data_IF_642993066314
#
_entry.id   IF_642993066314
#
_cell.length_a   1.000
_cell.length_b   1.000
_cell.length_c   1.000
_cell.angle_alpha   90.00
_cell.angle_beta   90.00
_cell.angle_gamma   90.00
#
_symmetry.space_group_name_H-M   'P 1'
#
loop_
_entity.id
_entity.type
_entity.pdbx_description
1 polymer ?
#
# COMPACT_ATOMS: atom_id res chain seq x y z
N UNK A 1 46.27 -17.26 -23.80
CA UNK A 1 47.47 -18.34 -24.30
C UNK A 1 47.02 -19.34 -25.16
N UNK A 2 46.06 -19.68 -25.66
CA UNK A 2 45.78 -20.64 -26.29
C UNK A 2 45.79 -20.80 -28.12
N UNK A 3 45.79 -19.54 -28.19
CA UNK A 3 45.36 -19.00 -29.93
C UNK A 3 46.15 -19.06 -30.72
N UNK A 4 47.66 -19.45 -30.94
CA UNK A 4 48.66 -19.46 -31.61
C UNK A 4 49.06 -20.74 -32.06
N UNK A 5 48.60 -21.96 -32.03
CA UNK A 5 48.45 -22.75 -32.11
C UNK A 5 47.51 -24.29 -33.21
N UNK A 6 46.20 -23.41 -33.20
CA UNK A 6 45.11 -23.80 -34.76
C UNK A 6 45.45 -23.39 -35.76
N UNK A 7 45.21 -24.73 -36.85
CA UNK A 7 45.18 -24.26 -38.14
C UNK A 7 44.85 -22.86 -38.38
N UNK A 8 44.64 -22.15 -39.67
CA UNK A 8 44.39 -20.83 -40.29
C UNK A 8 43.09 -21.13 -40.46
N UNK A 9 42.28 -21.87 -41.28
CA UNK A 9 41.25 -22.06 -41.44
C UNK A 9 40.05 -22.73 -40.32
N UNK A 10 40.19 -23.07 -39.54
CA UNK A 10 39.93 -22.92 -37.92
C UNK A 10 39.35 -22.17 -37.03
N UNK A 11 40.36 -21.33 -37.11
CA UNK A 11 40.76 -20.06 -36.61
C UNK A 11 39.77 -19.05 -36.87
N UNK A 12 39.33 -18.48 -38.17
CA UNK A 12 38.89 -17.51 -38.62
C UNK A 12 36.94 -17.91 -38.14
N UNK A 13 37.02 -19.26 -38.38
CA UNK A 13 35.29 -19.70 -38.12
C UNK A 13 35.56 -19.64 -37.11
N UNK A 14 36.37 -20.11 -35.90
CA UNK A 14 36.26 -19.94 -34.55
C UNK A 14 35.81 -18.31 -33.90
N UNK A 15 37.01 -17.09 -34.85
CA UNK A 15 36.86 -15.96 -34.30
C UNK A 15 35.34 -15.60 -34.53
N UNK A 16 34.94 -15.84 -35.59
CA UNK A 16 33.58 -15.41 -36.32
C UNK A 16 32.40 -15.34 -35.18
N UNK A 17 32.63 -16.76 -34.81
CA UNK A 17 31.73 -16.82 -33.78
C UNK A 17 32.01 -16.68 -32.67
N UNK A 18 33.26 -16.55 -31.93
CA UNK A 18 33.28 -15.80 -30.77
C UNK A 18 33.19 -14.27 -31.01
N UNK A 19 33.41 -13.76 -31.75
CA UNK A 19 32.47 -12.14 -32.00
C UNK A 19 31.37 -11.75 -32.19
N UNK A 20 30.42 -13.17 -32.52
CA UNK A 20 29.11 -13.15 -33.02
C UNK A 20 28.43 -13.20 -31.10
N UNK A 21 28.91 -14.28 -30.46
CA UNK A 21 28.76 -14.66 -29.36
C UNK A 21 28.79 -13.30 -28.05
N UNK A 22 30.08 -12.62 -28.14
CA UNK A 22 30.18 -11.58 -27.67
C UNK A 22 29.14 -10.03 -28.35
N UNK A 23 29.17 -10.10 -29.51
CA UNK A 23 27.80 -9.04 -29.92
C UNK A 23 26.57 -9.19 -29.44
N UNK A 24 26.47 -10.56 -28.94
CA UNK A 24 25.17 -11.12 -28.82
C UNK A 24 24.94 -10.85 -27.19
N UNK A 25 25.72 -10.98 -26.59
CA UNK A 25 25.80 -10.60 -25.26
C UNK A 25 25.84 -9.48 -24.54
N UNK A 26 26.48 -8.61 -25.36
CA UNK A 26 26.48 -6.89 -25.89
C UNK A 26 25.03 -6.70 -26.03
N UNK A 27 24.94 -6.99 -26.76
CA UNK A 27 23.53 -6.06 -27.33
C UNK A 27 22.31 -7.02 -26.33
N UNK A 28 22.38 -8.21 -25.38
CA UNK A 28 21.42 -8.44 -24.15
C UNK A 28 21.60 -7.66 -23.15
N UNK A 29 23.11 -6.66 -23.02
CA UNK A 29 23.26 -6.36 -21.81
C UNK A 29 22.55 -4.59 -22.25
N UNK A 30 23.09 -4.12 -23.27
CA UNK A 30 22.62 -2.93 -23.72
C UNK A 30 20.87 -3.17 -23.74
N UNK A 31 20.62 -4.06 -24.10
CA UNK A 31 18.82 -4.46 -23.99
C UNK A 31 18.35 -4.23 -22.53
N UNK A 32 18.99 -4.83 -21.57
CA UNK A 32 18.51 -5.15 -20.25
C UNK A 32 18.82 -3.37 -19.45
N UNK A 33 20.22 -2.78 -19.73
CA UNK A 33 20.52 -1.36 -18.86
C UNK A 33 19.17 -0.51 -20.07
N UNK A 34 18.90 -0.48 -21.19
CA UNK A 34 17.83 0.44 -21.53
C UNK A 34 16.35 0.23 -20.44
N UNK A 35 15.76 -1.10 -20.15
CA UNK A 35 14.86 -1.59 -19.24
C UNK A 35 14.75 -0.42 -17.71
N UNK A 36 16.18 -1.17 -17.66
CA UNK A 36 16.54 -0.45 -15.94
C UNK A 36 16.32 0.85 -15.83
N UNK A 37 17.14 1.55 -17.04
CA UNK A 37 17.28 3.35 -16.68
C UNK A 37 15.72 3.57 -16.99
N UNK A 38 14.78 3.55 -17.93
CA UNK A 38 13.21 3.64 -17.85
C UNK A 38 12.84 2.93 -16.59
N UNK A 39 13.05 1.89 -16.26
CA UNK A 39 12.52 1.12 -14.64
C UNK A 39 12.65 2.29 -13.97
N UNK A 40 13.83 3.02 -13.89
CA UNK A 40 14.34 3.01 -12.33
C UNK A 40 14.05 5.00 -12.24
N UNK A 41 13.79 5.48 -14.21
CA UNK A 41 13.02 6.95 -13.63
C UNK A 41 11.56 6.98 -13.68
N UNK A 42 10.80 6.01 -14.17
CA UNK A 42 9.92 5.60 -13.84
C UNK A 42 9.42 5.48 -12.41
N UNK A 43 9.96 4.88 -12.02
CA UNK A 43 9.66 4.77 -10.19
C UNK A 43 10.42 5.57 -9.24
N UNK A 44 11.30 6.41 -9.44
CA UNK A 44 11.63 7.70 -8.75
C UNK A 44 10.34 8.72 -9.03
N UNK A 45 9.80 8.67 -10.16
CA UNK A 45 8.89 9.65 -10.35
C UNK A 45 7.88 9.54 -9.80
N UNK A 46 7.56 8.02 -9.81
CA UNK A 46 6.54 7.25 -9.00
C UNK A 46 6.78 7.20 -7.45
N UNK A 47 8.16 7.30 -6.71
CA UNK A 47 8.25 7.29 -5.55
C UNK A 47 7.78 8.73 -5.11
N UNK A 48 8.20 9.73 -5.66
CA UNK A 48 8.07 11.30 -5.25
C UNK A 48 6.58 11.75 -5.75
N UNK A 49 5.80 11.24 -6.60
CA UNK A 49 4.78 11.80 -7.21
C UNK A 49 3.27 10.97 -6.60
N UNK A 50 3.54 9.50 -6.42
CA UNK A 50 2.34 8.07 -6.55
C UNK A 50 1.67 8.75 -7.93
N UNK A 51 0.47 8.56 -7.84
CA UNK A 51 -0.77 8.47 -8.68
C UNK A 51 -0.72 10.09 -8.96
N UNK A 52 -0.72 10.33 -10.85
CA UNK A 52 -0.57 11.40 -11.01
C UNK A 52 -1.61 12.37 -10.60
N UNK A 53 -1.84 13.65 -9.80
CA UNK A 53 -2.48 14.57 -9.02
C UNK A 53 -2.71 16.21 -9.55
N UNK A 54 -2.11 15.85 -11.06
CA UNK A 54 -2.41 16.81 -12.09
C UNK A 54 -1.90 16.88 -13.59
N UNK A 55 -2.04 17.07 -14.28
CA UNK A 55 -2.07 17.47 -15.82
C UNK A 55 -0.68 17.42 -16.20
N UNK A 56 -0.05 18.15 -15.62
CA UNK A 56 1.57 18.38 -15.80
C UNK A 56 2.30 17.15 -15.37
N UNK A 57 1.66 16.31 -14.07
CA UNK A 57 2.28 15.21 -13.31
C UNK A 57 1.67 13.89 -14.74
N UNK A 58 0.35 13.85 -15.18
CA UNK A 58 0.39 12.89 -16.05
C UNK A 58 1.37 13.19 -17.28
N UNK A 59 1.21 14.47 -17.89
CA UNK A 59 2.54 14.32 -18.58
C UNK A 59 3.47 14.20 -18.50
N UNK A 60 4.29 13.95 -17.17
CA UNK A 60 5.29 13.95 -17.34
C UNK A 60 5.83 12.08 -17.31
N UNK A 61 4.79 11.85 -16.79
CA UNK A 61 4.74 9.79 -17.17
C UNK A 61 4.58 9.60 -18.13
N UNK A 62 3.99 10.37 -18.94
CA UNK A 62 3.84 10.23 -20.66
C UNK A 62 5.06 10.23 -21.55
N UNK A 63 5.67 11.26 -21.19
CA UNK A 63 7.20 11.43 -21.08
C UNK A 63 7.92 10.61 -21.26
N UNK A 64 7.81 9.73 -20.31
CA UNK A 64 9.05 8.98 -19.92
C UNK A 64 8.31 7.44 -20.69
N UNK A 65 7.38 6.94 -21.20
CA UNK A 65 6.50 6.17 -21.79
C UNK A 65 7.36 5.82 -23.37
N UNK A 66 7.89 4.77 -22.98
CA UNK A 66 8.29 4.22 -24.19
C UNK A 66 7.64 3.01 -24.56
N UNK A 67 6.96 3.38 -25.97
CA UNK A 67 6.39 2.42 -26.64
C UNK A 67 7.18 0.90 -26.91
N UNK A 68 8.40 1.60 -27.35
CA UNK A 68 9.22 0.25 -28.63
C UNK A 68 9.83 -0.79 -27.33
N UNK A 69 10.10 0.08 -25.90
CA UNK A 69 10.28 -0.74 -25.32
C UNK A 69 9.39 -2.15 -24.18
N UNK A 70 8.16 -0.78 -24.37
CA UNK A 70 7.06 -0.88 -22.96
C UNK A 70 5.98 -1.85 -24.11
N UNK A 71 5.71 -2.09 -25.33
CA UNK A 71 4.51 -2.81 -25.75
C UNK A 71 4.51 -4.13 -26.29
N UNK A 72 5.99 -4.15 -26.18
CA UNK A 72 6.36 -6.28 -26.84
C UNK A 72 7.27 -6.41 -25.71
N UNK A 73 6.94 -7.69 -25.11
CA UNK A 73 7.48 -8.52 -24.11
C UNK A 73 8.65 -9.58 -24.75
N UNK A 74 8.62 -9.92 -25.86
CA UNK A 74 9.58 -10.08 -27.12
C UNK A 74 10.92 -9.58 -27.00
N UNK A 75 10.69 -8.22 -26.92
CA UNK A 75 12.01 -7.57 -27.07
C UNK A 75 13.01 -7.09 -25.71
N UNK A 76 11.94 -7.55 -24.69
CA UNK A 76 13.43 -7.89 -23.37
C UNK A 76 13.85 -9.04 -23.88
N UNK A 77 15.15 -9.19 -24.04
CA UNK A 77 16.11 -10.37 -24.49
C UNK A 77 16.40 -10.91 -22.73
N UNK A 78 16.28 -10.57 -21.89
CA UNK A 78 16.92 -11.11 -20.65
C UNK A 78 15.84 -11.32 -19.89
N UNK A 79 16.10 -12.02 -18.59
CA UNK A 79 15.55 -12.61 -17.27
C UNK A 79 14.79 -10.89 -16.69
N UNK A 80 16.02 -10.03 -16.16
CA UNK A 80 16.22 -9.11 -15.84
C UNK A 80 15.66 -8.05 -16.68
N UNK A 81 15.84 -7.71 -17.97
CA UNK A 81 15.10 -7.07 -18.81
C UNK A 81 13.52 -7.02 -18.54
N UNK A 82 13.37 -7.97 -18.89
CA UNK A 82 11.67 -8.55 -18.90
C UNK A 82 11.07 -8.41 -17.74
N UNK A 83 11.78 -8.67 -16.20
CA UNK A 83 11.66 -7.81 -15.01
C UNK A 83 11.47 -6.42 -14.79
N UNK A 84 12.10 -5.81 -15.34
CA UNK A 84 12.45 -4.19 -15.19
C UNK A 84 11.17 -3.96 -16.24
N UNK A 85 10.92 -3.91 -17.47
CA UNK A 85 9.80 -4.18 -18.22
C UNK A 85 8.57 -3.86 -17.80
N UNK A 86 8.26 -4.93 -17.07
CA UNK A 86 6.76 -5.19 -15.56
C UNK A 86 6.86 -4.32 -15.03
N UNK A 87 7.90 -4.01 -14.54
CA UNK A 87 7.95 -3.18 -13.26
C UNK A 87 7.64 -1.80 -13.62
N UNK A 88 8.45 -0.96 -14.79
CA UNK A 88 8.00 0.17 -15.61
C UNK A 88 6.62 0.26 -16.35
N UNK A 89 5.83 -0.57 -16.48
CA UNK A 89 4.28 -1.24 -16.83
C UNK A 89 3.84 -1.01 -15.99
N UNK A 90 3.79 -1.59 -14.62
CA UNK A 90 3.03 -1.62 -13.28
C UNK A 90 3.20 -0.29 -13.25
N UNK A 91 4.32 0.43 -12.66
CA UNK A 91 4.38 1.76 -11.92
C UNK A 91 3.73 3.10 -12.99
N UNK A 92 3.75 2.78 -14.62
CA UNK A 92 3.10 3.66 -15.22
C UNK A 92 1.90 3.65 -15.43
N UNK A 93 1.17 2.59 -15.28
CA UNK A 93 -0.46 2.45 -15.61
C UNK A 93 -0.55 2.28 -13.92
N UNK A 94 -0.05 2.57 -12.75
CA UNK A 94 -0.74 2.91 -11.60
C UNK A 94 -0.68 4.00 -11.52
N UNK A 95 0.19 5.19 -12.16
CA UNK A 95 0.27 6.75 -12.03
C UNK A 95 -0.60 6.96 -12.87
N UNK A 96 -0.81 6.29 -14.10
CA UNK A 96 -2.14 7.00 -14.97
C UNK A 96 -3.59 6.73 -14.52
N UNK A 97 -3.55 5.77 -14.09
CA UNK A 97 -4.75 5.43 -12.73
C UNK A 97 -5.20 4.34 -13.96
N UNK A 98 -4.61 3.54 -14.80
CA UNK A 98 -4.95 2.49 -15.19
C UNK A 98 -5.18 0.86 -14.43
N UNK A 99 -5.65 0.86 -13.57
CA UNK A 99 -5.99 0.20 -12.45
C UNK A 99 -5.80 -1.79 -12.72
N UNK A 100 -6.04 -1.46 -14.09
CA UNK A 100 -6.23 -3.02 -15.24
C UNK A 100 -5.17 -3.72 -15.59
N UNK A 101 -4.48 -2.43 -16.14
CA UNK A 101 -2.91 -2.83 -17.22
C UNK A 101 -1.83 -2.36 -16.27
N UNK A 102 -1.89 -1.49 -14.83
CA UNK A 102 -1.22 -2.38 -13.85
C UNK A 102 -1.83 -3.46 -12.83
N UNK A 103 -2.41 -4.26 -12.91
CA UNK A 103 -2.60 -4.99 -12.43
C UNK A 103 -2.21 -6.79 -12.97
N UNK A 104 -2.29 -6.36 -14.61
CA UNK A 104 -2.09 -7.57 -16.12
C UNK A 104 -0.20 -7.36 -15.34
N UNK A 105 0.54 -5.92 -15.15
CA UNK A 105 1.70 -6.00 -15.15
C UNK A 105 2.30 -6.73 -14.05
N UNK A 106 1.91 -6.49 -12.80
CA UNK A 106 1.76 -7.03 -11.79
C UNK A 106 2.01 -8.69 -11.33
N UNK A 107 0.50 -9.22 -12.45
CA UNK A 107 0.53 -10.92 -12.26
C UNK A 107 1.47 -11.49 -13.20
N UNK A 108 1.97 -10.58 -14.61
CA UNK A 108 3.16 -10.97 -15.18
C UNK A 108 4.68 -10.97 -14.76
N UNK A 109 4.81 -9.73 -13.75
CA UNK A 109 5.82 -9.66 -13.15
C UNK A 109 6.19 -11.10 -11.97
N UNK A 110 4.99 -11.99 -11.28
CA UNK A 110 4.90 -12.51 -10.32
C UNK A 110 5.39 -14.06 -11.42
N UNK A 111 4.93 -14.33 -12.09
CA UNK A 111 4.49 -15.32 -13.26
C UNK A 111 6.22 -15.10 -13.56
N UNK A 112 6.43 -14.41 -13.86
CA UNK A 112 8.18 -14.42 -14.54
C UNK A 112 8.96 -14.42 -12.99
N UNK A 113 8.98 -13.88 -12.44
CA UNK A 113 9.80 -14.61 -11.58
C UNK A 113 9.56 -16.01 -10.87
N UNK A 114 8.10 -16.83 -10.95
CA UNK A 114 8.55 -17.84 -10.37
C UNK A 114 8.71 -18.80 -11.52
N UNK A 115 9.08 -18.68 -13.31
CA UNK A 115 9.39 -18.93 -13.66
C UNK A 115 11.05 -19.18 -13.73
N UNK A 116 11.72 -19.10 -12.24
CA UNK A 116 12.95 -18.84 -12.99
C UNK A 116 13.23 -19.32 -11.56
N UNK A 117 13.07 -20.47 -10.94
CA UNK A 117 13.43 -20.99 -9.28
C UNK A 117 14.68 -20.67 -8.19
N UNK A 118 15.57 -21.09 -9.20
CA UNK A 118 17.68 -20.21 -9.00
C UNK A 118 17.46 -18.68 -8.72
N UNK A 119 16.49 -17.90 -9.17
CA UNK A 119 17.12 -16.47 -9.20
C UNK A 119 15.68 -16.03 -7.99
N UNK A 120 14.92 -16.38 -8.16
CA UNK A 120 13.52 -16.75 -6.79
C UNK A 120 14.29 -17.60 -5.67
N UNK A 121 15.40 -18.16 -5.48
CA UNK A 121 15.67 -18.29 -4.06
C UNK A 121 17.33 -17.28 -4.01
N UNK A 122 17.53 -17.07 -4.79
CA UNK A 122 18.67 -16.43 -4.95
C UNK A 122 18.40 -14.82 -4.53
N UNK A 123 16.92 -14.35 -4.69
CA UNK A 123 16.63 -12.88 -4.23
C UNK A 123 15.16 -13.14 -3.34
N UNK A 124 14.64 -13.74 -2.47
CA UNK A 124 12.98 -13.59 -2.18
C UNK A 124 13.05 -12.71 -1.51
N UNK A 125 13.23 -11.97 -1.19
CA UNK A 125 12.54 -10.46 -1.21
C UNK A 125 12.32 -9.72 -2.21
N UNK A 126 12.74 -9.74 -3.34
CA UNK A 126 12.33 -9.63 -4.90
C UNK A 126 10.58 -10.31 -4.93
N UNK A 127 10.36 -11.36 -4.28
CA UNK A 127 9.11 -12.24 -4.47
C UNK A 127 8.22 -11.40 -3.96
N UNK A 128 9.00 -11.29 -2.69
CA UNK A 128 8.02 -10.67 -1.26
C UNK A 128 7.15 -9.18 -1.84
N UNK A 129 8.57 -8.92 -2.76
CA UNK A 129 7.93 -7.29 -2.89
C UNK A 129 6.92 -7.33 -4.21
N UNK A 130 7.16 -8.42 -5.19
CA UNK A 130 6.26 -8.68 -6.57
C UNK A 130 4.29 -9.04 -5.99
N UNK A 131 4.67 -10.05 -4.93
CA UNK A 131 3.20 -10.70 -4.52
C UNK A 131 2.70 -9.15 -3.61
N UNK A 132 3.58 -8.63 -2.76
CA UNK A 132 2.74 -7.33 -2.15
C UNK A 132 2.27 -6.36 -2.99
N UNK A 133 3.14 -5.99 -4.46
CA UNK A 133 2.55 -4.98 -5.29
C UNK A 133 0.94 -5.96 -5.82
N UNK A 134 0.59 -7.43 -6.00
CA UNK A 134 -0.52 -8.33 -6.95
C UNK A 134 -1.33 -8.35 -5.36
N UNK A 135 -0.78 -8.45 -4.37
CA UNK A 135 -2.12 -8.20 -3.01
C UNK A 135 -2.53 -6.91 -3.30
N UNK A 136 -2.37 -5.83 -3.10
CA UNK A 136 -3.02 -4.35 -3.32
C UNK A 136 -3.73 -4.33 -4.65
N UNK A 137 -3.16 -5.05 -5.48
CA UNK A 137 -3.91 -4.65 -6.63
C UNK A 137 -5.26 -5.58 -6.70
N UNK A 138 -5.07 -6.97 -5.92
CA UNK A 138 -6.47 -7.35 -5.84
C UNK A 138 -7.13 -7.02 -4.86
N UNK A 139 -6.70 -6.37 -3.55
CA UNK A 139 -7.82 -5.68 -3.00
C UNK A 139 -8.36 -4.59 -4.15
N UNK A 140 -7.45 -3.53 -4.20
CA UNK A 140 -8.46 -2.38 -5.22
C UNK A 140 -9.14 -2.94 -6.52
N UNK A 141 -9.08 -4.39 -6.90
CA UNK A 141 -10.25 -4.95 -7.94
C UNK A 141 -10.94 -5.49 -7.23
N UNK A 142 -11.06 -5.97 -5.81
CA UNK A 142 -11.84 -6.65 -5.36
C UNK A 142 -11.59 -8.15 -6.06
N UNK A 143 -10.62 -8.67 -5.80
CA UNK A 143 -10.68 -10.22 -6.48
C UNK A 143 -9.95 -10.83 -5.37
N UNK A 144 -11.20 -11.34 -5.06
CA UNK A 144 -11.04 -12.29 -3.51
C UNK A 144 -10.20 -13.65 -3.66
N UNK A 145 -10.67 -14.14 -5.10
CA UNK A 145 -9.60 -15.42 -5.10
C UNK A 145 -8.20 -15.40 -5.43
N UNK A 146 -8.39 -14.00 -6.31
CA UNK A 146 -6.43 -13.91 -6.65
C UNK A 146 -5.89 -13.46 -5.46
N UNK A 147 -6.24 -12.29 -4.52
CA UNK A 147 -5.78 -12.38 -3.49
C UNK A 147 -5.34 -12.97 -2.49
N UNK A 148 -6.46 -14.42 -1.94
CA UNK A 148 -6.35 -15.89 -1.30
C UNK A 148 -5.06 -16.65 -1.94
N UNK A 149 -4.79 -16.40 -3.53
CA UNK A 149 -3.84 -17.20 -4.09
C UNK A 149 -2.74 -17.01 -3.79
N UNK A 150 -2.39 -15.34 -3.97
CA UNK A 150 -1.35 -14.80 -3.85
C UNK A 150 -0.77 -14.65 -2.50
N UNK A 151 -1.90 -14.80 -1.18
CA UNK A 151 -1.32 -14.51 -0.09
C UNK A 151 -0.32 -16.14 0.36
N UNK A 152 -1.38 -17.30 -0.17
CA UNK A 152 -0.85 -18.26 0.47
C UNK A 152 0.13 -18.59 -0.25
N UNK A 153 1.20 -18.02 -2.01
CA UNK A 153 1.80 -17.68 -2.39
C UNK A 153 3.33 -17.67 -1.00
N UNK A 154 2.75 -16.42 -0.20
CA UNK A 154 3.71 -15.61 0.41
C UNK A 154 3.79 -16.28 1.66
N UNK A 155 2.63 -17.37 2.19
CA UNK A 155 2.88 -17.74 3.41
C UNK A 155 3.50 -19.27 3.27
N UNK A 156 3.38 -19.83 1.97
CA UNK A 156 4.34 -21.14 1.20
C UNK A 156 6.11 -20.58 1.11
N UNK A 157 6.24 -19.51 1.19
CA UNK A 157 7.97 -19.00 0.40
C UNK A 157 8.66 -19.48 1.74
N UNK A 158 8.96 -19.45 3.44
CA UNK A 158 9.70 -19.61 3.50
C UNK A 158 10.11 -21.62 3.79
N UNK A 159 9.06 -22.13 3.36
CA UNK A 159 8.62 -23.67 3.19
C UNK A 159 9.94 -24.10 1.91
N UNK A 160 9.71 -23.23 0.61
CA UNK A 160 10.44 -22.59 -0.47
C UNK A 160 11.88 -22.59 -0.42
N UNK A 161 12.50 -21.89 0.42
CA UNK A 161 13.73 -21.51 0.63
C UNK A 161 14.42 -22.46 1.49
N UNK A 162 16.37 -22.02 1.23
CA UNK A 162 17.11 -23.04 2.25
C UNK A 162 17.02 -22.66 3.28
N UNK A 163 17.34 -22.97 4.48
CA UNK A 163 17.56 -22.72 5.45
C UNK A 163 17.98 -21.66 5.72
N UNK A 164 19.18 -21.29 4.62
CA UNK A 164 20.22 -20.84 4.73
C UNK A 164 19.84 -19.14 4.44
N UNK A 165 18.55 -19.23 3.50
CA UNK A 165 18.13 -17.91 3.05
C UNK A 165 16.94 -17.41 4.07
N UNK A 166 16.46 -18.56 5.37
CA UNK A 166 15.26 -17.97 6.38
C UNK A 166 16.30 -17.30 7.06
N UNK A 167 16.35 -15.90 6.92
CA UNK A 167 16.72 -15.05 7.69
C UNK A 167 15.49 -14.43 8.98
N UNK A 168 16.13 -14.14 10.39
CA UNK A 168 14.81 -13.23 10.92
C UNK A 168 14.00 -12.14 10.52
N UNK A 169 15.28 -11.39 9.03
CA UNK A 169 14.81 -10.07 8.58
C UNK A 169 13.98 -10.90 7.40
N UNK A 170 13.70 -11.78 6.53
CA UNK A 170 13.11 -12.54 5.97
C UNK A 170 11.36 -12.76 6.68
N UNK A 171 11.47 -13.85 7.83
CA UNK A 171 10.69 -14.03 8.42
C UNK A 171 9.80 -12.67 9.36
N UNK A 172 10.46 -11.59 9.07
CA UNK A 172 9.62 -10.44 9.67
C UNK A 172 8.84 -10.18 8.39
N UNK A 173 9.77 -9.52 7.17
CA UNK A 173 8.93 -9.57 5.88
C UNK A 173 7.79 -9.97 5.52
N UNK A 174 8.15 -11.38 5.60
CA UNK A 174 6.93 -12.25 5.64
C UNK A 174 5.76 -11.87 6.47
N UNK A 175 6.14 -11.95 7.74
CA UNK A 175 4.92 -11.46 8.68
C UNK A 175 4.48 -9.98 8.39
N UNK A 176 5.08 -9.09 8.28
CA UNK A 176 4.72 -7.44 7.56
C UNK A 176 3.93 -7.76 6.64
N UNK A 177 4.20 -7.97 5.30
CA UNK A 177 3.45 -8.29 3.92
C UNK A 177 2.00 -9.20 4.32
N UNK A 178 2.22 -10.18 5.32
CA UNK A 178 1.21 -10.88 5.03
C UNK A 178 0.13 -9.94 6.16
N UNK A 179 0.05 -10.05 7.23
CA UNK A 179 -0.75 -9.07 7.75
C UNK A 179 -1.32 -7.84 8.04
N UNK A 180 -0.25 -7.33 6.77
CA UNK A 180 -0.93 -5.81 6.64
C UNK A 180 -1.68 -5.88 5.38
N UNK A 181 -1.75 -6.69 4.58
CA UNK A 181 -2.37 -7.14 3.34
C UNK A 181 -4.02 -7.66 3.69
N UNK A 182 -3.63 -8.67 4.63
CA UNK A 182 -4.86 -9.32 4.81
C UNK A 182 -5.92 -8.56 5.63
N UNK A 183 -5.26 -8.00 6.41
CA UNK A 183 -5.95 -6.40 7.29
C UNK A 183 -6.24 -5.61 6.58
N UNK A 184 -5.86 -5.22 5.58
CA UNK A 184 -6.56 -4.13 4.86
C UNK A 184 -7.52 -4.94 3.90
N UNK A 185 -7.32 -6.35 3.52
CA UNK A 185 -8.28 -7.00 3.07
C UNK A 185 -9.59 -7.08 3.59
N UNK A 186 -9.63 -7.32 4.88
CA UNK A 186 -10.65 -7.26 5.57
C UNK A 186 -11.51 -5.91 5.72
N UNK A 187 -10.55 -4.77 6.27
CA UNK A 187 -11.11 -3.33 6.51
C UNK A 187 -11.84 -3.00 4.84
N UNK A 188 -11.31 -3.59 3.59
CA UNK A 188 -12.18 -2.96 2.28
C UNK A 188 -13.23 -4.14 2.27
N UNK A 189 -13.32 -4.93 2.59
CA UNK A 189 -14.44 -5.84 2.10
C UNK A 189 -15.76 -5.89 3.61
N UNK A 190 -15.13 -4.87 4.38
CA UNK A 190 -15.87 -4.43 5.87
C UNK A 190 -16.19 -5.22 6.79
N UNK A 191 -15.53 -6.87 6.64
CA UNK A 191 -15.71 -7.93 7.53
C UNK A 191 -14.82 -7.74 8.41
N UNK A 192 -15.09 -6.81 9.41
CA UNK A 192 -14.86 -6.53 10.70
C UNK A 192 -15.09 -7.61 11.70
N UNK A 193 -15.69 -8.69 11.90
CA UNK A 193 -15.61 -9.49 13.09
C UNK A 193 -14.48 -10.53 12.86
N UNK A 194 -14.39 -10.84 11.09
CA UNK A 194 -13.02 -11.90 11.00
C UNK A 194 -12.07 -11.23 11.60
N UNK A 195 -12.15 -9.72 11.17
CA UNK A 195 -10.61 -8.80 11.64
C UNK A 195 -10.43 -8.76 12.85
N UNK A 196 -11.39 -8.96 13.79
CA UNK A 196 -11.15 -9.30 15.08
C UNK A 196 -10.48 -10.41 15.63
N UNK A 197 -10.86 -11.62 15.23
CA UNK A 197 -9.99 -12.63 15.41
C UNK A 197 -8.88 -13.08 14.85
N UNK A 198 -8.46 -12.14 13.37
CA UNK A 198 -7.55 -12.05 13.30
C UNK A 198 -5.95 -11.01 14.21
N UNK A 199 -7.03 -9.96 14.63
CA UNK A 199 -6.38 -8.61 15.13
C UNK A 199 -5.51 -9.04 16.78
N UNK A 200 -6.62 -10.31 17.28
CA UNK A 200 -6.33 -11.50 18.31
C UNK A 200 -5.09 -12.33 17.92
N UNK A 201 -5.15 -12.94 16.94
CA UNK A 201 -3.81 -13.63 16.68
C UNK A 201 -2.20 -12.79 16.53
N UNK A 202 -2.58 -11.52 15.91
CA UNK A 202 -1.83 -10.45 15.78
C UNK A 202 -1.18 -10.32 17.04
N UNK A 203 -1.77 -10.08 17.67
CA UNK A 203 -1.71 -9.66 19.31
C UNK A 203 -0.71 -10.96 20.22
N UNK A 204 -1.46 -11.98 20.24
CA UNK A 204 -0.41 -13.19 20.66
C UNK A 204 0.92 -13.56 19.93
N UNK A 205 1.05 -12.90 18.47
CA UNK A 205 2.49 -12.87 17.63
C UNK A 205 3.49 -11.08 17.92
N UNK A 206 2.63 -10.44 18.67
CA UNK A 206 3.23 -9.07 18.59
C UNK A 206 4.42 -8.87 19.47
N UNK A 207 4.64 -8.98 20.28
CA UNK A 207 5.69 -9.06 21.51
C UNK A 207 6.93 -9.61 20.98
N UNK A 208 7.07 -11.23 20.06
CA UNK A 208 8.31 -11.60 19.34
C UNK A 208 8.52 -10.90 18.35
N UNK A 209 7.46 -10.77 17.61
CA UNK A 209 7.90 -9.75 15.69
C UNK A 209 8.39 -8.03 16.15
N UNK A 210 7.59 -7.25 16.72
CA UNK A 210 8.03 -5.80 16.88
C UNK A 210 9.30 -5.41 16.78
N UNK A 211 10.42 -6.09 17.64
CA UNK A 211 11.84 -5.67 17.90
C UNK A 211 12.14 -6.14 16.32
N UNK A 212 11.81 -6.84 15.06
CA UNK A 212 12.05 -6.89 13.80
C UNK A 212 11.51 -6.45 13.00
N UNK A 213 10.20 -5.88 13.36
CA UNK A 213 9.28 -4.97 12.56
C UNK A 213 9.82 -4.01 11.86
N UNK A 214 9.84 -3.22 10.25
CA UNK A 214 10.06 -2.37 10.19
C UNK A 214 9.22 -1.46 10.76
N UNK A 215 9.41 -0.09 11.01
CA UNK A 215 8.78 0.83 11.80
C UNK A 215 7.34 1.51 10.80
N UNK A 216 7.62 1.56 9.65
CA UNK A 216 6.44 2.16 9.17
C UNK A 216 5.58 1.01 8.64
N UNK A 217 6.23 0.22 8.22
CA UNK A 217 5.10 -1.35 8.48
C UNK A 217 4.62 -1.51 9.88
N UNK A 218 4.95 -1.55 10.99
CA UNK A 218 4.59 -1.94 12.39
C UNK A 218 3.44 -0.95 12.83
N UNK A 219 3.69 0.74 12.33
CA UNK A 219 2.68 1.58 12.18
C UNK A 219 1.44 1.13 11.37
N UNK A 220 1.59 1.19 10.10
CA UNK A 220 0.91 0.42 9.05
C UNK A 220 -0.34 -0.29 9.53
N UNK A 221 0.31 -1.77 10.06
CA UNK A 221 -0.75 -2.76 10.66
C UNK A 221 -1.02 -2.24 12.59
N UNK A 222 -0.26 -1.35 13.25
CA UNK A 222 -1.51 -1.22 13.96
C UNK A 222 -2.56 -0.34 13.91
N UNK A 223 -2.91 0.86 12.67
CA UNK A 223 -3.66 1.37 11.90
C UNK A 223 -4.65 0.75 11.51
N UNK A 224 -4.57 -0.57 10.55
CA UNK A 224 -5.14 -1.34 10.35
C UNK A 224 -5.96 -1.80 11.64
N UNK A 225 -5.16 -2.97 12.50
CA UNK A 225 -5.71 -3.43 13.68
C UNK A 225 -7.01 -2.38 14.40
N UNK A 226 -6.54 -1.18 14.55
CA UNK A 226 -7.46 0.06 14.95
C UNK A 226 -8.50 0.07 14.32
N UNK A 227 -8.67 -0.09 12.66
CA UNK A 227 -9.45 0.35 11.78
C UNK A 227 -10.37 -0.90 12.07
N UNK A 228 -10.07 -2.38 11.96
CA UNK A 228 -10.81 -3.68 12.45
C UNK A 228 -11.74 -3.45 13.64
N UNK A 229 -10.89 -3.17 14.62
CA UNK A 229 -11.82 -2.83 16.35
C UNK A 229 -12.74 -1.65 16.33
N UNK A 230 -12.32 -0.71 15.60
CA UNK A 230 -13.24 0.18 15.31
C UNK A 230 -14.34 -0.09 14.77
N UNK A 231 -14.38 -0.54 13.25
CA UNK A 231 -15.58 -1.42 12.53
C UNK A 231 -16.32 -2.39 13.21
N UNK A 232 -15.88 -2.50 13.93
CA UNK A 232 -16.54 -3.93 15.13
C UNK A 232 -17.24 -3.46 16.24
N UNK A 233 -16.70 -2.15 16.64
CA UNK A 233 -17.34 -1.62 17.48
C UNK A 233 -16.49 -1.48 18.80
N UNK A 234 -15.54 -2.38 19.27
CA UNK A 234 -14.22 -2.41 20.33
C UNK A 234 -13.74 -1.19 20.17
N UNK A 235 -14.04 -0.14 20.72
CA UNK A 235 -13.73 1.01 20.75
C UNK A 235 -12.26 1.36 21.93
N UNK A 236 -12.33 0.64 22.94
CA UNK A 236 -11.32 0.81 23.76
C UNK A 236 -9.85 0.02 23.22
N UNK A 237 -10.31 -1.44 22.34
CA UNK A 237 -8.88 -2.05 21.75
C UNK A 237 -8.59 -1.06 20.71
N UNK A 238 -9.41 -0.53 19.88
CA UNK A 238 -8.91 0.42 18.97
C UNK A 238 -8.33 1.51 19.58
N UNK A 239 -8.28 1.90 20.43
CA UNK A 239 -7.50 3.36 21.22
C UNK A 239 -6.26 3.16 21.70
N UNK A 240 -5.98 1.67 21.95
CA UNK A 240 -4.81 0.82 22.71
C UNK A 240 -4.07 0.63 21.50
N UNK A 241 -4.53 0.52 20.53
CA UNK A 241 -3.54 0.56 18.88
C UNK A 241 -3.33 1.71 18.88
N UNK A 242 -4.56 2.48 18.39
CA UNK A 242 -3.60 4.21 17.64
C UNK A 242 -3.10 4.95 18.85
N UNK A 243 -2.66 4.57 20.15
CA UNK A 243 -2.46 5.22 21.11
C UNK A 243 -0.54 4.65 20.93
N UNK A 244 -0.35 3.43 20.12
CA UNK A 244 0.62 2.53 19.77
C UNK A 244 1.43 3.62 18.54
N UNK A 245 0.66 4.02 17.44
CA UNK A 245 0.84 4.79 16.84
C UNK A 245 1.29 5.96 16.93
N UNK A 246 0.20 6.64 17.70
CA UNK A 246 0.14 8.49 18.16
C UNK A 246 1.96 8.52 19.18
N UNK A 247 2.23 6.98 19.98
CA UNK A 247 3.74 7.71 20.83
C UNK A 247 4.68 7.06 19.77
N UNK A 248 4.64 6.97 18.27
CA UNK A 248 5.80 6.97 17.79
C UNK A 248 6.37 7.98 16.71
N UNK A 249 6.30 9.76 17.50
CA UNK A 249 6.25 10.56 17.04
C UNK A 249 7.05 10.97 15.84
N UNK A 250 8.61 10.69 16.09
CA UNK A 250 9.15 11.11 15.54
C UNK A 250 9.72 10.61 14.19
N UNK A 251 9.43 9.31 14.22
CA UNK A 251 9.89 8.19 13.30
C UNK A 251 8.06 7.90 12.20
N UNK A 252 6.98 8.44 12.40
CA UNK A 252 5.95 8.64 11.51
C UNK A 252 5.76 9.70 10.61
N UNK A 253 5.57 9.65 9.54
CA UNK A 253 4.86 10.55 8.85
C UNK A 253 4.28 11.54 9.29
N UNK A 254 3.63 12.65 8.57
CA UNK A 254 2.99 13.78 9.42
C UNK A 254 1.58 13.03 9.13
N UNK A 255 1.41 13.47 7.71
CA UNK A 255 0.15 12.94 7.33
C UNK A 255 -0.42 12.14 8.04
N UNK A 256 0.35 10.88 8.46
CA UNK A 256 -0.18 9.68 9.15
C UNK A 256 -0.50 10.11 10.43
N UNK A 257 0.04 11.05 11.31
CA UNK A 257 0.19 11.36 12.46
C UNK A 257 -1.17 12.46 12.70
N UNK A 258 -1.23 13.49 11.68
CA UNK A 258 -2.55 14.48 11.70
C UNK A 258 -3.62 13.36 11.23
N UNK A 259 -3.60 12.18 10.84
CA UNK A 259 -5.15 11.01 10.91
C UNK A 259 -4.63 10.65 12.08
N UNK A 260 -4.43 10.21 12.64
CA UNK A 260 -4.45 9.23 14.07
C UNK A 260 -4.87 10.43 14.70
N UNK A 261 -4.28 11.46 15.28
CA UNK A 261 -5.30 12.82 16.18
C UNK A 261 -6.71 12.82 15.88
N UNK A 262 -6.91 13.24 14.78
CA UNK A 262 -8.43 13.12 14.07
C UNK A 262 -8.95 11.80 14.86
N UNK A 263 -8.51 10.62 14.65
CA UNK A 263 -9.45 9.07 14.84
C UNK A 263 -9.36 9.73 15.96
N UNK A 264 -8.07 9.93 17.19
CA UNK A 264 -8.17 9.88 18.25
C UNK A 264 -9.48 10.47 19.08
N UNK A 265 -9.63 11.83 18.51
CA UNK A 265 -10.91 12.96 19.22
C UNK A 265 -12.23 11.45 18.86
N UNK A 266 -12.19 11.21 17.60
CA UNK A 266 -13.44 9.96 17.12
C UNK A 266 -13.90 9.06 17.83
N UNK A 267 -12.72 8.09 18.67
CA UNK A 267 -12.21 7.30 19.65
C UNK A 267 -12.73 7.48 20.99
N UNK A 268 -12.41 9.07 21.68
CA UNK A 268 -12.79 9.56 22.75
C UNK A 268 -14.31 10.00 22.84
N UNK A 269 -14.88 10.36 21.37
CA UNK A 269 -15.99 10.35 21.27
C UNK A 269 -17.22 9.50 21.63
N UNK A 270 -16.58 8.36 21.08
CA UNK A 270 -17.47 7.02 21.25
C UNK A 270 -17.62 6.26 22.30
N UNK A 271 -16.78 6.50 22.89
CA UNK A 271 -16.08 6.14 24.32
C UNK A 271 -16.71 6.93 25.52
N UNK A 272 -17.71 7.71 25.05
CA UNK A 272 -17.96 9.24 26.12
C UNK A 272 -17.42 9.58 26.72
N UNK A 273 -15.61 9.83 26.57
CA UNK A 273 -14.94 10.52 27.42
C UNK A 273 -14.91 11.84 27.11
N UNK A 274 -15.61 12.67 27.41
CA UNK A 274 -16.54 14.12 27.47
C UNK A 274 -14.87 14.79 28.23
N UNK A 275 -14.84 13.77 29.31
CA UNK A 275 -13.65 15.17 30.39
C UNK A 275 -12.76 15.68 29.44
N UNK A 276 -12.08 14.84 28.78
CA UNK A 276 -10.78 14.57 27.80
C UNK A 276 -10.77 15.51 26.86
N UNK A 277 -11.70 14.93 25.94
CA UNK A 277 -11.82 15.84 24.41
C UNK A 277 -11.41 16.96 24.59
N UNK A 278 -12.63 17.51 25.14
CA UNK A 278 -11.88 19.74 25.14
C UNK A 278 -10.35 19.87 25.07
N UNK A 279 -9.74 18.91 25.73
CA UNK A 279 -7.93 19.13 25.88
C UNK A 279 -7.88 18.35 24.51
N UNK A 280 -7.79 17.66 24.19
CA UNK A 280 -7.24 16.92 22.77
C UNK A 280 -7.97 17.34 21.99
N UNK A 281 -9.00 18.11 21.67
CA UNK A 281 -9.76 19.06 20.86
C UNK A 281 -8.47 20.41 20.85
N UNK A 282 -8.04 20.83 21.51
CA UNK A 282 -7.18 21.87 21.27
C UNK A 282 -5.74 21.79 21.29
N UNK A 283 -5.31 20.39 21.81
CA UNK A 283 -3.90 19.90 21.55
C UNK A 283 -3.50 19.51 19.93
N UNK A 284 -4.93 18.78 19.33
CA UNK A 284 -4.97 18.62 17.84
C UNK A 284 -5.06 19.71 17.16
N UNK A 285 -6.29 20.68 17.21
CA UNK A 285 -5.94 22.23 16.95
C UNK A 285 -4.22 22.57 16.56
N UNK A 286 -3.56 22.90 17.53
CA UNK A 286 -2.60 23.28 17.99
C UNK A 286 -1.54 22.60 17.15
N UNK A 287 -1.57 21.26 16.70
CA UNK A 287 -1.19 20.79 16.19
C UNK A 287 -0.68 20.30 15.15
N UNK A 288 -1.85 20.39 14.12
CA UNK A 288 -2.45 21.05 12.36
C UNK A 288 -2.13 22.36 12.06
N UNK A 289 -2.33 23.57 12.82
CA UNK A 289 -2.57 24.80 12.65
C UNK A 289 -0.73 25.06 12.70
N UNK A 290 0.40 24.41 13.26
CA UNK A 290 1.69 24.51 13.20
C UNK A 290 2.13 23.94 11.83
N UNK A 291 1.79 23.11 11.32
CA UNK A 291 2.33 22.51 9.69
C UNK A 291 1.82 22.84 8.69
N UNK A 292 1.06 24.11 8.40
CA UNK A 292 0.51 24.23 7.14
C UNK A 292 -0.49 23.35 6.40
N UNK A 293 -0.42 22.23 7.32
CA UNK A 293 -1.27 21.02 6.33
C UNK A 293 -3.21 21.01 6.92
N UNK A 294 -3.61 22.06 7.43
CA UNK A 294 -5.17 22.26 7.29
C UNK A 294 -5.28 22.00 5.90
N UNK A 295 -5.57 20.86 5.27
CA UNK A 295 -6.37 20.42 4.25
C UNK A 295 -7.78 20.44 5.04
N UNK A 296 -8.90 20.97 3.95
CA UNK A 296 -9.92 21.10 4.66
C UNK A 296 -10.64 20.61 5.15
N UNK A 297 -10.22 19.18 4.78
CA UNK A 297 -11.02 17.76 5.84
C UNK A 297 -10.85 18.00 6.98
N UNK A 298 -9.28 18.43 7.54
CA UNK A 298 -8.88 18.26 9.03
C UNK A 298 -9.99 19.55 9.73
N UNK A 299 -10.05 20.32 8.84
CA UNK A 299 -10.49 21.78 9.32
C UNK A 299 -12.15 20.96 9.65
N UNK A 300 -13.12 20.60 9.23
CA UNK A 300 -13.88 20.47 8.99
C UNK A 300 -14.48 19.20 9.92
N UNK A 301 -13.65 18.31 10.05
CA UNK A 301 -13.96 17.25 11.22
C UNK A 301 -13.78 17.92 12.84
N UNK A 302 -12.67 18.93 13.19
CA UNK A 302 -12.30 19.59 13.97
C UNK A 302 -13.30 20.52 14.43
N UNK A 303 -14.06 21.26 13.61
CA UNK A 303 -15.27 22.02 13.90
C UNK A 303 -16.06 21.55 14.03
N UNK A 304 -16.74 20.29 13.58
CA UNK A 304 -17.63 19.35 14.31
C UNK A 304 -17.30 19.37 15.42
N UNK A 305 -16.31 18.80 15.65
CA UNK A 305 -15.97 18.16 17.28
C UNK A 305 -16.39 18.98 18.04
N UNK A 306 -15.74 20.61 18.19
CA UNK A 306 -16.10 21.63 18.79
C UNK A 306 -17.35 21.87 19.11
N UNK A 307 -18.27 21.70 17.75
CA UNK A 307 -19.64 21.60 18.03
C UNK A 307 -20.38 20.50 18.69
N UNK A 308 -19.77 19.61 18.76
CA UNK A 308 -20.43 18.10 19.39
C UNK A 308 -20.30 18.33 21.11
N UNK A 309 -19.54 19.20 21.22
CA UNK A 309 -19.02 19.36 22.76
C UNK A 309 -19.70 20.31 23.45
N UNK A 310 -20.64 21.38 22.48
CA UNK A 310 -21.48 22.27 23.16
C UNK A 310 -23.05 21.50 22.92
N UNK A 311 -23.61 21.14 22.43
CA UNK A 311 -25.01 20.08 22.18
C UNK A 311 -25.16 19.97 23.66
N UNK A 312 -26.73 20.53 23.74
CA UNK A 312 -27.23 19.83 24.62
C UNK A 312 -28.57 19.05 24.56
N UNK A 313 -29.04 19.02 23.82
CA UNK A 313 -29.96 18.24 22.86
C UNK A 313 -29.63 17.02 22.14
N UNK A 314 -29.94 15.86 22.72
CA UNK A 314 -29.17 14.65 21.87
C UNK A 314 -30.18 14.82 20.03
N UNK A 315 -31.47 15.50 20.12
CA UNK A 315 -31.75 15.54 19.16
C UNK A 315 -31.40 16.22 18.11
N UNK A 316 -30.20 17.03 18.42
CA UNK A 316 -29.81 17.79 17.60
C UNK A 316 -28.22 17.44 16.85
N UNK A 317 -27.58 16.13 17.50
CA UNK A 317 -26.87 15.17 16.83
C UNK A 317 -26.91 15.31 15.46
N UNK A 318 -28.00 14.13 14.91
CA UNK A 318 -28.17 13.85 13.64
C UNK A 318 -28.29 14.97 12.64
N UNK A 319 -28.48 15.87 12.75
CA UNK A 319 -28.37 17.26 12.01
C UNK A 319 -26.92 17.33 11.65
N UNK A 320 -26.01 17.90 12.98
CA UNK A 320 -24.83 17.78 12.85
C UNK A 320 -23.70 17.04 11.94
N UNK A 321 -24.15 15.73 12.41
CA UNK A 321 -23.37 14.82 11.68
C UNK A 321 -23.93 14.84 10.29
N UNK A 322 -25.17 14.84 9.73
CA UNK A 322 -25.19 15.05 8.26
C UNK A 322 -24.66 16.45 7.73
N UNK A 323 -24.67 17.27 8.33
CA UNK A 323 -23.98 19.03 8.29
C UNK A 323 -22.45 17.96 7.49
N UNK A 324 -21.52 17.83 8.36
CA UNK A 324 -20.65 17.36 8.21
C UNK A 324 -20.26 16.44 7.25
N UNK A 325 -21.73 15.39 7.07
CA UNK A 325 -21.47 14.41 5.92
C UNK A 325 -21.34 14.58 4.55
N UNK A 326 -22.38 15.83 4.50
CA UNK A 326 -22.46 16.12 3.13
C UNK A 326 -21.40 17.36 2.78
N UNK A 327 -20.63 17.81 3.63
CA UNK A 327 -19.34 18.58 3.25
C UNK A 327 -18.38 17.56 2.59
N UNK A 328 -18.17 16.31 3.35
CA UNK A 328 -16.51 15.37 3.32
C UNK A 328 -17.60 14.93 2.19
N UNK A 329 -18.68 14.10 1.18
CA UNK A 329 -19.08 13.69 0.15
C UNK A 329 -18.92 15.15 -0.74
N UNK A 330 -19.03 16.34 -0.64
CA UNK A 330 -19.03 17.16 -1.64
C UNK A 330 -17.40 17.24 -1.73
N UNK A 331 -16.60 17.18 -0.67
CA UNK A 331 -14.63 17.20 -0.92
C UNK A 331 -14.32 16.14 -1.28
N UNK A 332 -14.69 14.82 -1.40
CA UNK A 332 -14.37 13.43 -1.98
C UNK A 332 -14.73 13.48 -3.83
N UNK A 333 -15.38 14.39 -4.29
CA UNK A 333 -15.85 14.95 -5.74
C UNK A 333 -14.83 15.11 -6.39
N UNK A 334 -13.72 16.00 -5.69
CA UNK A 334 -12.83 16.39 -5.88
C UNK A 334 -11.68 15.42 -6.12
N UNK A 335 -11.06 15.23 -7.51
CA UNK A 335 -10.34 14.47 -7.94
C UNK A 335 -8.61 14.46 -7.21
N UNK A 336 -8.42 15.26 -6.39
CA UNK A 336 -7.25 15.46 -5.77
C UNK A 336 -7.14 15.18 -4.60
N UNK A 337 -8.38 15.70 -3.43
CA UNK A 337 -8.79 15.35 -2.23
C UNK A 337 -9.05 13.75 -1.59
N UNK A 338 -9.60 12.83 -2.95
CA UNK A 338 -10.29 11.88 -2.74
C UNK A 338 -9.55 10.66 -1.92
N UNK A 339 -8.27 10.86 -1.68
CA UNK A 339 -7.14 10.24 -1.51
C UNK A 339 -6.73 10.46 0.22
N UNK A 340 -7.53 11.54 0.83
CA UNK A 340 -7.50 12.06 2.26
C UNK A 340 -8.52 10.79 3.14
N UNK A 341 -9.50 9.67 2.28
CA UNK A 341 -10.27 9.49 3.09
C UNK A 341 -10.08 7.59 3.19
N UNK A 342 -8.94 6.87 2.88
CA UNK A 342 -8.82 5.67 2.24
C UNK A 342 -8.95 5.15 3.67
N UNK A 343 -8.75 5.06 5.06
CA UNK A 343 -8.16 4.26 6.18
C UNK A 343 -9.30 3.98 6.94
N UNK A 344 -10.02 5.01 7.45
CA UNK A 344 -11.29 4.98 7.91
C UNK A 344 -12.57 5.35 7.21
N UNK A 345 -13.47 4.92 6.96
CA UNK A 345 -14.39 5.29 6.23
C UNK A 345 -15.84 5.83 6.81
N UNK A 346 -14.98 7.41 7.18
CA UNK A 346 -15.77 8.52 8.06
C UNK A 346 -16.61 8.77 7.40
N UNK A 347 -17.39 8.46 6.15
CA UNK A 347 -18.89 8.71 5.58
C UNK A 347 -19.61 7.91 6.24
N UNK A 348 -19.38 6.36 6.16
CA UNK A 348 -19.99 5.16 6.73
C UNK A 348 -20.36 5.48 8.59
N UNK A 349 -19.55 5.87 9.15
CA UNK A 349 -19.40 6.26 10.55
C UNK A 349 -20.44 7.88 10.52
N UNK A 350 -20.48 8.68 10.15
CA UNK A 350 -21.10 9.89 10.14
C UNK A 350 -22.74 9.30 9.71
N UNK A 351 -23.14 8.90 8.68
CA UNK A 351 -23.96 7.92 8.30
C UNK A 351 -24.50 7.10 9.51
N UNK A 352 -23.99 6.33 10.25
CA UNK A 352 -24.31 5.78 11.42
C UNK A 352 -24.57 6.12 12.37
N UNK A 353 -24.20 7.41 12.82
CA UNK A 353 -24.68 8.51 13.59
C UNK A 353 -25.92 9.02 13.11
N UNK A 354 -26.18 9.30 12.29
CA UNK A 354 -27.07 10.43 11.38
C UNK A 354 -28.73 8.96 11.18
N UNK A 355 -28.20 7.79 11.07
CA UNK A 355 -29.05 6.80 10.83
C UNK A 355 -29.30 5.72 12.19
N UNK A 356 -29.12 5.82 13.14
CA UNK A 356 -28.88 4.81 14.35
C UNK A 356 -28.47 3.54 13.91
N UNK A 357 -28.07 3.36 12.98
CA UNK A 357 -27.73 2.02 12.49
C UNK A 357 -26.09 1.50 13.30
N UNK A 358 -25.56 0.38 12.33
CA UNK A 358 -24.02 -0.24 13.04
C UNK A 358 -23.09 0.63 11.60
N UNK A 359 -21.94 1.48 12.16
CA UNK A 359 -20.83 1.39 11.40
C UNK A 359 -20.43 0.16 10.55
N UNK A 360 -20.50 -1.73 10.77
CA UNK A 360 -20.07 -2.13 9.74
C UNK A 360 -21.03 -2.16 8.84
N UNK A 361 -22.54 -2.08 9.31
CA UNK A 361 -23.69 -2.34 8.09
C UNK A 361 -23.42 -1.41 7.32
N UNK A 362 -23.37 -0.55 7.31
CA UNK A 362 -23.49 1.07 6.80
C UNK A 362 -21.80 0.99 5.91
N UNK A 363 -21.07 0.60 6.41
CA UNK A 363 -19.27 0.46 5.79
C UNK A 363 -20.02 -0.96 4.52
N UNK A 364 -20.14 -2.17 4.64
CA UNK A 364 -20.70 -2.71 3.88
C UNK A 364 -21.56 -2.68 2.59
N UNK A 365 -22.68 -1.79 3.27
CA UNK A 365 -23.37 -1.09 2.07
C UNK A 365 -23.09 -0.66 0.96
N UNK A 366 -21.67 -0.11 1.48
CA UNK A 366 -20.92 1.43 0.44
C UNK A 366 -19.82 0.75 -0.27
N UNK A 367 -19.90 -0.64 -0.34
CA UNK A 367 -18.69 -1.94 -0.90
C UNK A 367 -19.26 -1.46 -2.40
N UNK A 368 -18.11 -1.45 -3.71
CA UNK A 368 -18.64 -1.54 -4.95
C UNK A 368 -19.00 -2.71 -5.23
N UNK A 369 -20.64 -2.65 -5.89
CA UNK A 369 -21.16 -3.70 -6.33
C UNK A 369 -20.62 -4.68 -7.46
#
# INVERSE_FOLDING_TARGET
MAFRQAPPEGLVKFLDRYYDEVKQITDKLINRNAYNALSDKIFALHKTKGQARSREELEAYDRLYDKELLDDDARALSYDGRRFMYAARMFYAHAVDDVKKSHDARRKLVKHIESNDDRLQANPKMYIYALNNLLISSIQLHNELEFHDTLAKLDALPSKLPNTSLTKDLQARVFESRYIHETDFLIKLARYDEGVVLNEKIETLWEEMEPNLDRAFAVTLCNNMMCLYFGAGQYKKALQWLNRVLDSKDEVREDILCYARIINLILHYELGNQLILPYLLRSTYRFLSKRNSTLRYEQLVLDTMKKLLRVREKEELPDIFSVLRDKLITLADDPFERIITEDLNLIAWLESKVSGRGYAEIAAEKLPR
#
